data_IF_747025574774
#
_entry.id   IF_747025574774
#
_cell.length_a   1.000
_cell.length_b   1.000
_cell.length_c   1.000
_cell.angle_alpha   90.00
_cell.angle_beta   90.00
_cell.angle_gamma   90.00
#
_symmetry.space_group_name_H-M   'P 1'
#
loop_
_entity.id
_entity.type
_entity.pdbx_description
1 polymer ?
#
# COMPACT_ATOMS: atom_id res chain seq x y z
N UNK A 1 7.79 -2.81 11.67
CA UNK A 1 6.95 -1.18 11.49
C UNK A 1 8.59 -0.22 11.58
N UNK A 2 9.68 -0.73 12.26
CA UNK A 2 11.02 0.28 12.23
C UNK A 2 11.67 -0.03 11.04
N UNK A 3 11.86 -0.67 10.63
CA UNK A 3 12.70 -1.05 9.04
C UNK A 3 11.77 0.21 8.15
N UNK A 4 10.93 -0.21 7.87
CA UNK A 4 9.78 0.21 7.11
C UNK A 4 10.01 1.84 7.60
N UNK A 5 9.99 2.55 8.62
CA UNK A 5 9.91 3.77 8.88
C UNK A 5 10.80 4.39 8.49
N UNK A 6 11.88 3.90 8.66
CA UNK A 6 13.92 4.40 8.25
C UNK A 6 13.96 4.24 7.43
N UNK A 7 13.20 3.14 5.79
CA UNK A 7 13.37 3.10 4.64
C UNK A 7 12.31 4.32 4.11
N UNK A 8 11.09 4.86 4.95
CA UNK A 8 10.16 5.99 4.13
C UNK A 8 11.17 6.98 4.60
N UNK A 9 11.43 6.90 5.99
CA UNK A 9 12.29 8.21 6.66
C UNK A 9 13.27 9.03 5.23
N UNK A 10 14.56 7.79 4.71
CA UNK A 10 14.85 8.39 3.72
C UNK A 10 14.52 8.45 2.33
N UNK A 11 13.70 7.52 1.71
CA UNK A 11 13.25 8.15 0.63
C UNK A 11 12.52 9.42 0.65
N UNK A 12 11.83 9.75 1.72
CA UNK A 12 11.04 11.05 1.62
C UNK A 12 12.27 12.02 2.31
N UNK A 13 13.54 12.04 2.88
CA UNK A 13 14.62 13.10 2.94
C UNK A 13 15.29 13.39 2.04
N UNK A 14 15.46 12.38 0.89
CA UNK A 14 16.51 12.40 -0.55
C UNK A 14 15.39 13.02 -1.70
N UNK A 15 14.22 12.95 -1.08
CA UNK A 15 13.40 13.17 -2.72
C UNK A 15 11.90 13.91 -2.37
N UNK A 16 11.43 14.61 -3.09
CA UNK A 16 10.03 15.07 -3.20
C UNK A 16 9.09 13.81 -3.50
N UNK A 17 9.22 12.92 -3.05
CA UNK A 17 8.38 11.53 -3.45
C UNK A 17 6.70 11.46 -3.36
N UNK A 18 6.80 12.86 -2.32
CA UNK A 18 5.59 12.40 -1.45
C UNK A 18 4.32 12.91 -1.79
N UNK A 19 4.42 13.79 -3.23
CA UNK A 19 3.64 13.92 -4.44
C UNK A 19 3.57 13.51 -5.51
N UNK A 20 4.22 12.32 -5.47
CA UNK A 20 3.77 11.40 -6.85
C UNK A 20 3.08 10.06 -6.49
N UNK A 21 1.59 10.25 -6.63
CA UNK A 21 0.78 8.85 -6.26
C UNK A 21 1.40 7.71 -6.98
N UNK A 22 1.88 7.66 -8.39
CA UNK A 22 1.93 6.75 -9.26
C UNK A 22 3.55 5.95 -8.52
N UNK A 23 4.59 6.29 -8.18
CA UNK A 23 5.66 5.90 -7.62
C UNK A 23 5.13 4.68 -6.81
N UNK A 24 4.61 5.23 -5.85
CA UNK A 24 3.50 3.91 -5.19
C UNK A 24 2.96 2.56 -5.53
N UNK A 25 2.71 3.01 -7.02
CA UNK A 25 1.66 2.05 -7.14
C UNK A 25 2.11 1.52 -8.26
N UNK A 26 3.86 2.19 -8.65
CA UNK A 26 4.60 1.36 -9.52
C UNK A 26 5.02 0.57 -8.64
N UNK A 27 5.87 0.40 -7.74
CA UNK A 27 6.33 -0.14 -6.56
C UNK A 27 5.35 -1.25 -6.30
N UNK A 28 4.38 -1.17 -5.55
CA UNK A 28 3.77 -2.37 -5.46
C UNK A 28 3.48 -3.13 -6.67
N UNK A 29 2.99 -2.86 -8.05
CA UNK A 29 2.80 -3.15 -9.09
C UNK A 29 3.64 -4.29 -9.51
N UNK A 30 5.25 -3.65 -9.20
CA UNK A 30 6.20 -4.38 -9.69
C UNK A 30 6.66 -5.56 -9.05
N UNK A 31 6.32 -5.50 -7.67
CA UNK A 31 6.37 -5.94 -6.36
C UNK A 31 5.97 -7.54 -6.48
N UNK A 32 4.50 -7.23 -7.15
CA UNK A 32 3.66 -8.16 -7.48
C UNK A 32 4.35 -9.06 -8.44
N UNK A 33 4.42 -8.52 -9.53
CA UNK A 33 4.84 -9.19 -11.12
C UNK A 33 6.12 -10.19 -10.32
N UNK A 34 6.50 -9.56 -9.67
CA UNK A 34 7.82 -10.32 -9.09
C UNK A 34 7.24 -11.88 -8.51
N UNK A 35 6.44 -11.54 -7.29
CA UNK A 35 5.88 -12.76 -6.45
C UNK A 35 4.97 -13.29 -7.43
N UNK A 36 4.29 -13.30 -8.59
CA UNK A 36 3.73 -14.08 -9.39
C UNK A 36 5.14 -14.98 -10.12
N UNK A 37 6.19 -13.89 -10.82
CA UNK A 37 7.20 -14.78 -11.61
C UNK A 37 8.46 -15.65 -10.87
N UNK A 38 7.94 -15.50 -10.01
CA UNK A 38 8.78 -16.25 -8.66
C UNK A 38 7.98 -17.35 -7.33
N UNK A 39 6.68 -16.95 -7.36
CA UNK A 39 6.25 -17.61 -6.45
C UNK A 39 6.48 -17.78 -5.00
N UNK A 40 7.01 -16.29 -5.00
CA UNK A 40 7.30 -15.99 -3.69
C UNK A 40 6.22 -15.89 -2.67
N UNK A 41 5.19 -15.62 -3.06
CA UNK A 41 3.64 -15.61 -2.40
C UNK A 41 3.73 -16.26 -1.50
N UNK A 42 3.72 -17.82 -2.03
CA UNK A 42 4.06 -19.16 -1.89
C UNK A 42 4.82 -19.48 -0.67
N UNK A 43 6.17 -19.10 -1.17
CA UNK A 43 7.29 -18.74 -0.26
C UNK A 43 7.24 -18.16 0.68
N UNK A 44 6.95 -16.61 1.12
CA UNK A 44 6.53 -16.60 2.15
C UNK A 44 5.45 -17.21 2.94
N UNK A 45 4.54 -17.05 2.27
CA UNK A 45 3.61 -17.80 2.98
C UNK A 45 3.75 -19.55 3.95
N UNK A 46 4.62 -20.26 2.95
CA UNK A 46 5.03 -21.66 3.42
C UNK A 46 5.16 -21.93 5.16
N UNK A 47 5.29 -23.13 5.47
CA UNK A 47 5.79 -23.73 6.76
C UNK A 47 7.29 -23.95 6.53
N UNK A 48 8.45 -23.45 5.33
CA UNK A 48 9.58 -24.12 5.01
C UNK A 48 10.23 -23.42 6.35
N UNK A 49 11.28 -24.45 6.27
CA UNK A 49 12.16 -24.94 7.55
C UNK A 49 12.87 -23.41 7.61
N UNK A 50 13.87 -22.50 8.36
CA UNK A 50 14.19 -21.93 8.77
C UNK A 50 15.28 -21.70 8.41
N UNK A 51 16.06 -21.99 7.64
CA UNK A 51 17.44 -22.82 7.42
C UNK A 51 18.65 -21.65 7.26
N UNK A 52 18.52 -20.35 6.78
CA UNK A 52 18.78 -19.67 6.57
C UNK A 52 18.74 -18.19 7.09
N UNK A 53 19.47 -17.28 7.27
CA UNK A 53 18.73 -15.80 7.85
C UNK A 53 17.44 -15.13 7.27
N UNK A 54 17.97 -15.24 5.49
CA UNK A 54 16.64 -15.30 4.59
C UNK A 54 15.12 -15.81 5.09
N UNK A 55 15.34 -17.29 5.10
CA UNK A 55 14.40 -17.89 5.36
C UNK A 55 13.79 -17.81 6.85
N UNK A 56 14.45 -17.40 7.57
CA UNK A 56 14.04 -16.95 8.77
C UNK A 56 13.40 -15.18 8.61
N UNK A 57 13.77 -14.46 7.92
CA UNK A 57 12.43 -13.68 7.93
C UNK A 57 12.45 -12.88 6.47
N UNK A 58 12.00 -14.18 5.91
CA UNK A 58 11.28 -14.05 4.47
C UNK A 58 9.79 -13.33 4.46
N UNK A 59 9.15 -13.10 5.61
CA UNK A 59 7.78 -12.30 5.62
C UNK A 59 8.24 -10.90 5.72
N UNK A 60 9.00 -10.75 6.76
CA UNK A 60 9.51 -9.13 6.74
C UNK A 60 10.18 -9.07 5.62
N UNK A 61 11.40 -9.34 4.83
CA UNK A 61 12.13 -8.96 3.72
C UNK A 61 10.93 -8.74 2.68
N UNK A 62 9.78 -10.07 2.17
CA UNK A 62 9.51 -9.21 1.10
C UNK A 62 8.05 -8.54 1.30
N UNK A 63 7.41 -8.50 2.27
CA UNK A 63 6.38 -7.22 2.59
C UNK A 63 6.93 -6.15 3.20
N UNK A 64 7.88 -6.01 3.12
CA UNK A 64 9.00 -4.81 3.06
C UNK A 64 8.02 -3.48 2.29
N UNK A 65 7.87 -3.53 0.75
CA UNK A 65 8.10 -2.89 -0.17
C UNK A 65 6.03 -2.91 -0.22
N UNK A 66 5.43 -3.72 0.19
CA UNK A 66 4.13 -3.46 0.17
C UNK A 66 3.75 -2.51 1.71
N UNK A 67 3.95 -2.83 2.76
CA UNK A 67 4.07 -1.60 3.69
C UNK A 67 4.83 -0.10 3.75
N UNK A 68 5.94 -0.35 3.03
CA UNK A 68 6.67 0.94 2.10
C UNK A 68 5.24 1.85 1.16
N UNK A 69 4.80 1.00 0.41
CA UNK A 69 3.89 1.42 -0.95
C UNK A 69 2.53 1.75 0.32
N UNK A 70 1.86 1.09 1.32
CA UNK A 70 1.29 1.80 2.25
C UNK A 70 1.25 3.11 3.34
N UNK A 71 2.39 2.91 3.68
CA UNK A 71 3.28 4.08 4.42
C UNK A 71 3.05 5.52 3.93
N UNK A 72 3.82 5.45 2.29
CA UNK A 72 3.74 6.82 1.53
C UNK A 72 2.66 6.92 0.72
N UNK A 73 1.60 6.34 0.72
CA UNK A 73 0.09 6.10 0.66
C UNK A 73 -0.22 7.20 1.68
N UNK A 74 0.06 6.90 3.06
CA UNK A 74 -0.76 7.55 3.95
C UNK A 74 -0.13 9.10 4.02
N UNK A 75 1.10 9.20 3.87
CA UNK A 75 1.37 10.45 3.67
C UNK A 75 1.09 11.40 2.59
N UNK A 76 1.12 10.93 1.54
CA UNK A 76 -0.05 11.61 0.06
C UNK A 76 -1.52 11.65 0.81
N UNK A 77 -1.94 10.91 1.45
CA UNK A 77 -3.25 11.27 1.97
C UNK A 77 -3.28 12.21 2.73
N UNK A 78 -2.83 12.08 4.19
CA UNK A 78 -2.59 13.56 4.44
C UNK A 78 -1.92 14.73 4.36
N UNK A 79 -1.60 14.90 2.67
CA UNK A 79 -1.20 16.26 2.42
C UNK A 79 -2.56 16.69 2.09
N UNK A 80 -3.03 15.55 1.20
CA UNK A 80 -4.45 15.87 0.73
C UNK A 80 -5.46 16.78 1.55
N UNK A 81 -5.83 16.00 3.06
CA UNK A 81 -6.38 16.00 3.91
C UNK A 81 -6.22 17.50 4.40
N UNK A 82 -4.51 17.94 4.60
CA UNK A 82 -4.54 19.21 5.33
C UNK A 82 -4.67 20.19 4.39
N UNK A 83 -4.53 20.17 3.02
CA UNK A 83 -4.76 21.27 2.15
C UNK A 83 -6.58 22.10 2.16
N UNK A 84 -6.89 21.58 3.02
CA UNK A 84 -8.44 22.58 3.48
C UNK A 84 -8.45 23.96 3.17
N UNK A 85 -9.55 24.56 2.15
CA UNK A 85 -9.08 25.76 1.25
C UNK A 85 -9.84 26.59 2.43
N UNK A 86 -10.48 26.60 3.54
CA UNK A 86 -11.19 27.00 4.61
C UNK A 86 -12.71 27.06 3.98
N UNK A 87 -12.84 26.54 3.16
CA UNK A 87 -14.63 26.72 2.08
C UNK A 87 -14.85 25.37 2.14
N UNK A 88 -16.38 25.47 2.88
CA UNK A 88 -17.34 24.59 3.14
C UNK A 88 -17.54 24.27 1.27
N UNK A 89 -17.69 24.35 0.32
CA UNK A 89 -17.26 23.49 -0.44
C UNK A 89 -16.45 23.07 -1.08
N UNK A 90 -15.14 23.62 -0.94
CA UNK A 90 -13.59 22.44 -1.27
C UNK A 90 -13.77 21.34 -0.37
N UNK A 91 -14.28 21.24 1.14
CA UNK A 91 -14.04 20.51 1.84
C UNK A 91 -14.89 19.50 1.35
N UNK A 92 -16.53 19.71 0.72
CA UNK A 92 -17.32 19.03 0.03
C UNK A 92 -17.04 18.01 -1.27
N UNK A 93 -16.11 19.03 -1.78
CA UNK A 93 -15.77 18.22 -3.18
C UNK A 93 -14.89 17.26 -2.79
N UNK A 94 -13.62 17.70 -1.52
CA UNK A 94 -12.64 16.89 -1.12
C UNK A 94 -13.25 15.75 -0.73
N UNK A 95 -14.39 15.54 -0.24
CA UNK A 95 -15.17 14.11 0.24
C UNK A 95 -15.46 13.33 -0.58
N UNK A 96 -16.14 14.24 -1.61
CA UNK A 96 -17.26 13.40 -2.90
C UNK A 96 -15.40 12.54 -3.23
N UNK A 97 -14.62 13.52 -3.86
CA UNK A 97 -13.15 12.67 -4.80
C UNK A 97 -13.09 11.27 -3.81
N UNK A 98 -12.86 11.60 -2.15
CA UNK A 98 -12.11 10.38 -1.47
C UNK A 98 -13.19 9.19 -1.63
N UNK A 99 -14.71 9.67 -1.47
CA UNK A 99 -15.58 8.92 -1.49
C UNK A 99 -15.51 7.91 -2.65
N UNK A 100 -15.14 8.57 -4.22
CA UNK A 100 -15.60 8.07 -5.49
C UNK A 100 -14.30 7.28 -5.59
N UNK A 101 -12.81 7.28 -5.04
CA UNK A 101 -11.84 6.74 -5.58
C UNK A 101 -11.46 5.93 -4.22
N UNK A 102 -12.37 5.70 -3.21
CA UNK A 102 -12.29 4.56 -2.59
C UNK A 102 -13.39 3.29 -3.32
N UNK A 103 -14.44 3.98 -3.45
CA UNK A 103 -15.55 2.78 -4.51
C UNK A 103 -14.52 2.54 -5.62
N UNK A 104 -13.27 2.88 -6.40
CA UNK A 104 -13.18 2.53 -7.09
C UNK A 104 -12.27 1.50 -7.31
N UNK A 105 -11.28 2.19 -5.84
CA UNK A 105 -10.07 1.09 -5.86
C UNK A 105 -10.84 -0.30 -5.15
N UNK A 106 -12.00 -0.20 -4.40
CA UNK A 106 -13.08 -1.01 -3.85
C UNK A 106 -13.31 -2.38 -4.45
N UNK A 107 -13.81 -2.05 -5.88
CA UNK A 107 -14.27 -2.37 -7.12
C UNK A 107 -13.06 -3.25 -7.56
N UNK A 108 -11.93 -2.50 -7.81
CA UNK A 108 -10.31 -3.26 -8.47
C UNK A 108 -10.08 -4.21 -7.31
N UNK A 109 -10.25 -4.09 -5.94
CA UNK A 109 -9.66 -5.17 -4.92
C UNK A 109 -10.50 -6.59 -5.12
N UNK A 110 -12.07 -5.84 -5.32
CA UNK A 110 -12.95 -7.00 -5.28
C UNK A 110 -12.30 -8.12 -6.24
N UNK A 111 -12.13 -7.73 -7.51
CA UNK A 111 -11.77 -8.17 -8.58
C UNK A 111 -10.29 -8.98 -8.53
N UNK A 112 -9.59 -8.54 -8.08
CA UNK A 112 -8.54 -8.75 -8.26
C UNK A 112 -8.29 -10.03 -6.85
N UNK A 113 -8.95 -9.95 -5.83
CA UNK A 113 -9.11 -10.61 -4.76
C UNK A 113 -9.70 -12.61 -5.01
N UNK A 114 -10.41 -12.70 -6.28
CA UNK A 114 -10.77 -14.13 -7.17
C UNK A 114 -9.28 -14.75 -7.66
N UNK A 115 -8.24 -13.72 -8.15
CA UNK A 115 -7.33 -14.43 -8.78
C UNK A 115 -6.31 -14.84 -7.66
N UNK A 116 -5.97 -13.14 -6.43
CA UNK A 116 -5.03 -13.09 -5.32
C UNK A 116 -5.67 -12.52 -3.91
N UNK A 117 -5.93 -13.70 -3.57
CA UNK A 117 -6.87 -13.42 -2.12
C UNK A 117 -5.41 -12.54 -1.32
N UNK A 118 -6.08 -11.69 -0.54
CA UNK A 118 -5.51 -10.46 0.02
C UNK A 118 -4.37 -11.05 1.18
N UNK A 119 -3.39 -10.83 1.39
CA UNK A 119 -2.75 -11.38 2.59
C UNK A 119 -1.64 -10.19 3.06
N UNK A 120 -1.87 -10.46 4.50
CA UNK A 120 -1.17 -9.38 4.99
C UNK A 120 0.08 -9.61 5.23
N UNK A 121 0.40 -11.05 5.34
CA UNK A 121 1.64 -11.67 5.37
C UNK A 121 2.59 -11.11 4.53
N UNK A 122 2.26 -11.01 3.42
CA UNK A 122 2.81 -10.84 2.31
C UNK A 122 2.58 -9.34 1.66
N UNK A 123 1.78 -8.95 2.48
CA UNK A 123 1.37 -7.11 2.10
C UNK A 123 1.48 -6.96 0.33
N UNK A 124 0.65 -8.15 -0.40
CA UNK A 124 0.69 -8.32 -1.83
C UNK A 124 -0.46 -7.28 -2.21
N UNK A 125 -0.82 -6.86 -3.60
CA UNK A 125 -1.21 -5.98 -4.29
C UNK A 125 -2.87 -5.92 -3.54
N UNK A 126 -3.28 -6.98 -3.75
CA UNK A 126 -4.88 -7.06 -3.18
C UNK A 126 -4.89 -6.71 -1.68
N UNK A 127 -4.24 -7.05 -0.90
CA UNK A 127 -4.11 -6.22 0.38
C UNK A 127 -4.12 -4.64 0.47
N UNK A 128 -2.96 -4.16 -0.40
CA UNK A 128 -2.20 -2.96 -0.06
C UNK A 128 -3.51 -2.24 -0.82
N UNK A 129 -4.54 -2.59 -1.68
CA UNK A 129 -5.24 -1.95 -2.80
C UNK A 129 -6.81 -2.05 -1.86
N UNK A 130 -6.77 -3.25 -1.29
CA UNK A 130 -7.85 -3.20 -0.25
C UNK A 130 -7.81 -1.95 1.34
N UNK A 131 -6.46 -1.87 2.12
CA UNK A 131 -6.56 -0.83 3.08
C UNK A 131 -6.50 0.17 2.86
N UNK A 132 -5.61 0.89 1.32
CA UNK A 132 -6.00 1.98 1.21
C UNK A 132 -7.52 3.24 0.79
N UNK A 133 -8.23 1.67 -0.34
CA UNK A 133 -9.60 1.67 -0.15
C UNK A 133 -10.30 1.99 1.18
N UNK A 134 -10.11 0.89 2.30
CA UNK A 134 -10.51 1.44 3.60
C UNK A 134 -10.12 2.65 4.45
N UNK A 135 -8.97 2.87 3.69
CA UNK A 135 -8.16 4.29 4.53
C UNK A 135 -9.25 5.42 3.83
N UNK A 136 -9.30 5.60 2.92
CA UNK A 136 -10.22 6.47 1.87
C UNK A 136 -11.20 6.54 2.72
N UNK A 137 -12.30 5.48 2.74
CA UNK A 137 -13.62 5.86 3.40
C UNK A 137 -13.87 5.97 4.57
N UNK A 138 -12.33 5.41 5.12
CA UNK A 138 -12.52 6.05 7.10
C UNK A 138 -12.97 7.54 7.11
N UNK A 139 -11.98 8.07 6.48
CA UNK A 139 -11.55 9.64 6.34
C UNK A 139 -13.12 10.47 5.86
N UNK A 140 -14.06 9.82 5.46
CA UNK A 140 -15.05 10.76 4.66
C UNK A 140 -16.59 9.92 5.34
N UNK A 141 -16.35 9.27 6.77
CA UNK A 141 -17.21 8.84 7.59
C UNK A 141 -17.13 10.06 8.95
#
# INVERSE_FOLDING_TARGET
LAVVKIFCYCILRFGNFSDIIFIYIVEISLMQLVFWGFDLESYVLSDSPRKDWVDANREGLFSLMGFTSLYLFGVYLNKILMKTSGSITSDCRMLGELLFYSAVTLVVTLNIHEVMPASRRAANLTYVTWIMSLAMLQFTA
#
